data_IF_843888408423
#
_entry.id   IF_843888408423
#
_cell.length_a   1.000
_cell.length_b   1.000
_cell.length_c   1.000
_cell.angle_alpha   90.00
_cell.angle_beta   90.00
_cell.angle_gamma   90.00
#
_symmetry.space_group_name_H-M   'P 1'
#
loop_
_entity.id
_entity.type
_entity.pdbx_description
1 polymer ?
#
# COMPACT_ATOMS: atom_id res chain seq x y z
N UNK A 1 -25.05 21.21 -8.02
CA UNK A 1 -23.64 20.61 -8.15
C UNK A 1 -22.72 21.05 -6.65
N UNK A 2 -22.58 20.68 -5.90
CA UNK A 2 -21.91 20.86 -4.56
C UNK A 2 -20.13 21.52 -5.26
N UNK A 3 -19.76 22.57 -4.80
CA UNK A 3 -18.76 23.44 -4.97
C UNK A 3 -17.63 22.77 -4.84
N UNK A 4 -17.31 22.02 -3.33
CA UNK A 4 -16.58 20.85 -3.25
C UNK A 4 -16.04 19.85 -3.93
N UNK A 5 -17.19 19.32 -4.43
CA UNK A 5 -17.19 18.10 -5.93
C UNK A 5 -16.10 19.21 -6.61
N UNK A 6 -16.52 20.22 -7.29
CA UNK A 6 -15.99 21.00 -8.51
C UNK A 6 -14.31 21.00 -7.98
N UNK A 7 -14.28 21.80 -6.82
CA UNK A 7 -13.02 21.88 -6.00
C UNK A 7 -11.66 21.08 -6.53
N UNK A 8 -12.78 19.69 -6.02
CA UNK A 8 -11.63 18.16 -6.04
C UNK A 8 -11.07 17.94 -7.28
N UNK A 9 -12.34 18.08 -8.36
CA UNK A 9 -12.08 17.82 -10.17
C UNK A 9 -11.10 18.35 -10.20
N UNK A 10 -11.07 19.57 -10.38
CA UNK A 10 -9.90 20.72 -10.79
C UNK A 10 -8.90 20.39 -9.99
N UNK A 11 -8.50 20.10 -8.58
CA UNK A 11 -7.38 19.62 -7.70
C UNK A 11 -7.14 18.43 -8.39
N UNK A 12 -7.70 17.36 -9.00
CA UNK A 12 -7.32 16.44 -9.07
C UNK A 12 -6.44 16.68 -10.69
N UNK A 13 -7.00 17.09 -11.26
CA UNK A 13 -7.03 17.27 -12.93
C UNK A 13 -5.56 18.56 -12.74
N UNK A 14 -5.57 19.26 -11.87
CA UNK A 14 -3.80 20.00 -11.16
C UNK A 14 -3.03 19.58 -10.97
N UNK A 15 -2.85 18.49 -9.82
CA UNK A 15 -2.33 17.26 -9.47
C UNK A 15 -1.85 16.71 -10.85
N UNK A 16 -2.36 16.33 -11.38
CA UNK A 16 -2.18 15.11 -12.80
C UNK A 16 -1.60 16.00 -13.95
N UNK A 17 -1.44 16.79 -13.81
CA UNK A 17 -1.03 18.07 -14.98
C UNK A 17 0.40 18.49 -14.46
N UNK A 18 0.49 18.84 -13.18
CA UNK A 18 1.89 18.57 -12.44
C UNK A 18 2.71 17.77 -12.72
N UNK A 19 2.31 16.66 -12.58
CA UNK A 19 3.23 15.16 -12.46
C UNK A 19 2.92 15.10 -14.28
N UNK A 20 2.70 15.40 -14.85
CA UNK A 20 2.24 15.14 -16.60
C UNK A 20 3.84 16.43 -16.89
N UNK A 21 3.81 17.47 -16.21
CA UNK A 21 4.78 18.78 -16.24
C UNK A 21 6.24 17.96 -15.71
N UNK A 22 6.58 17.24 -15.08
CA UNK A 22 7.28 16.67 -14.50
C UNK A 22 8.43 15.17 -15.22
N UNK A 23 7.08 14.82 -16.02
CA UNK A 23 7.26 13.17 -16.70
C UNK A 23 8.51 13.68 -17.69
N UNK A 24 9.26 12.15 -17.36
CA UNK A 24 10.57 11.76 -18.07
C UNK A 24 10.39 11.55 -19.50
N UNK A 25 9.16 11.48 -20.31
CA UNK A 25 8.62 10.96 -21.71
C UNK A 25 7.35 10.95 -21.34
N UNK A 26 6.95 12.60 -21.68
CA UNK A 26 5.60 12.53 -22.22
C UNK A 26 4.91 11.70 -23.30
N UNK A 27 5.73 11.50 -24.21
CA UNK A 27 4.95 10.66 -25.59
C UNK A 27 5.01 9.59 -25.10
N UNK A 28 5.46 8.87 -24.25
CA UNK A 28 4.97 7.36 -23.49
C UNK A 28 4.21 7.53 -22.40
N UNK A 29 3.40 8.35 -21.91
CA UNK A 29 2.33 8.34 -21.31
C UNK A 29 1.47 7.60 -21.53
N UNK A 30 0.85 6.43 -20.89
CA UNK A 30 -0.26 5.65 -21.24
C UNK A 30 -1.51 5.96 -20.38
N UNK A 31 -2.08 6.86 -21.04
CA UNK A 31 -3.26 7.62 -21.09
C UNK A 31 -4.75 6.38 -20.60
N UNK A 32 -4.62 6.01 -21.09
CA UNK A 32 -5.42 4.81 -21.24
C UNK A 32 -5.47 4.09 -19.68
N UNK A 33 -4.67 3.64 -19.66
CA UNK A 33 -3.64 2.77 -18.37
C UNK A 33 -3.86 3.78 -17.26
N UNK A 34 -3.70 5.07 -17.26
CA UNK A 34 -3.76 6.13 -15.86
C UNK A 34 -5.15 6.20 -15.64
N UNK A 35 -6.04 6.41 -16.86
CA UNK A 35 -7.86 7.00 -16.80
C UNK A 35 -8.76 5.15 -16.17
N UNK A 36 -7.93 4.55 -16.39
CA UNK A 36 -8.61 3.19 -15.61
C UNK A 36 -8.32 3.18 -14.34
N UNK A 37 -6.75 3.63 -14.07
CA UNK A 37 -6.38 3.61 -12.84
C UNK A 37 -7.69 4.37 -11.86
N UNK A 38 -7.75 5.89 -12.43
CA UNK A 38 -8.50 6.67 -11.74
C UNK A 38 -9.76 6.46 -11.46
N UNK A 39 -10.54 6.04 -12.39
CA UNK A 39 -11.80 5.08 -12.59
C UNK A 39 -11.57 3.79 -11.30
N UNK A 40 -10.63 3.21 -11.28
CA UNK A 40 -11.21 2.15 -10.82
C UNK A 40 -10.40 2.80 -9.20
N UNK A 41 -9.79 3.89 -8.98
CA UNK A 41 -9.18 4.05 -8.01
C UNK A 41 -10.95 4.80 -7.17
N UNK A 42 -11.23 5.55 -7.81
CA UNK A 42 -12.31 6.25 -7.59
C UNK A 42 -13.92 5.01 -7.03
N UNK A 43 -13.49 4.05 -7.96
CA UNK A 43 -14.63 3.28 -7.36
C UNK A 43 -14.59 2.79 -6.17
N UNK A 44 -13.26 2.23 -6.03
CA UNK A 44 -12.43 1.66 -4.78
C UNK A 44 -13.10 2.77 -3.37
N UNK A 45 -12.44 4.07 -3.85
CA UNK A 45 -13.14 4.60 -3.09
C UNK A 45 -14.70 4.70 -2.46
N UNK A 46 -15.39 5.01 -3.07
CA UNK A 46 -16.75 5.28 -3.53
C UNK A 46 -17.39 3.73 -2.98
N UNK A 47 -16.77 2.27 -3.10
CA UNK A 47 -17.10 1.57 -2.56
C UNK A 47 -16.60 1.15 -0.53
N UNK A 48 -15.55 1.62 -0.58
CA UNK A 48 -15.02 1.59 0.69
C UNK A 48 -15.88 2.49 1.96
N UNK A 49 -16.21 3.82 1.61
CA UNK A 49 -16.59 5.06 1.93
C UNK A 49 -18.02 4.83 2.12
N UNK A 50 -18.73 4.85 0.94
CA UNK A 50 -20.07 5.03 0.97
C UNK A 50 -20.96 3.80 0.68
N UNK A 51 -20.73 2.78 -0.16
CA UNK A 51 -21.12 1.30 0.10
C UNK A 51 -21.45 0.55 1.30
N UNK A 52 -22.94 -0.08 1.58
CA UNK A 52 -22.61 -0.59 3.21
C UNK A 52 -22.33 -1.67 3.05
N UNK A 53 -21.84 -2.53 2.19
CA UNK A 53 -20.80 -3.74 2.16
C UNK A 53 -18.89 -3.46 2.29
N UNK A 54 -18.64 -2.11 1.38
CA UNK A 54 -17.15 -2.06 1.95
C UNK A 54 -17.19 -1.00 2.96
N UNK A 55 -17.93 -0.52 3.26
CA UNK A 55 -18.11 0.23 4.93
C UNK A 55 -18.53 -0.91 5.78
N UNK A 56 -18.99 -2.18 6.09
CA UNK A 56 -18.74 -3.46 6.54
C UNK A 56 -17.54 -3.61 7.10
N UNK A 57 -17.01 -4.19 5.83
CA UNK A 57 -15.49 -5.03 5.68
C UNK A 57 -14.29 -4.03 6.32
N UNK A 58 -14.08 -2.73 5.63
CA UNK A 58 -13.47 -1.52 6.68
C UNK A 58 -14.05 -1.89 7.99
N UNK A 59 -14.99 -1.28 8.36
CA UNK A 59 -15.04 -1.24 9.99
C UNK A 59 -15.00 -3.05 10.75
N UNK A 60 -14.80 -3.75 10.08
CA UNK A 60 -14.46 -5.61 10.88
C UNK A 60 -12.93 -5.24 10.78
N UNK A 61 -12.71 -4.79 9.69
CA UNK A 61 -10.59 -5.16 9.41
C UNK A 61 -10.34 -4.20 10.57
N UNK A 62 -11.37 -2.60 10.84
CA UNK A 62 -10.12 -1.92 11.95
C UNK A 62 -10.76 -2.05 13.28
N UNK A 63 -11.83 -3.38 13.71
CA UNK A 63 -11.93 -3.22 14.72
C UNK A 63 -10.99 -4.64 15.26
N UNK A 64 -10.94 -5.81 14.21
CA UNK A 64 -9.66 -6.77 14.17
C UNK A 64 -8.36 -6.24 14.30
N UNK A 65 -7.83 -4.76 14.00
CA UNK A 65 -6.73 -4.53 14.24
C UNK A 65 -7.01 -4.13 15.24
N UNK A 66 -7.65 -2.96 15.41
CA UNK A 66 -8.12 -1.92 16.93
C UNK A 66 -7.87 -3.84 18.25
N UNK A 67 -8.49 -4.52 18.24
CA UNK A 67 -8.18 -5.67 19.03
C UNK A 67 -6.72 -6.36 18.84
N UNK A 68 -5.96 -6.65 17.86
CA UNK A 68 -4.33 -6.58 18.07
C UNK A 68 -3.45 -5.68 18.75
N UNK A 69 -3.86 -4.31 18.86
CA UNK A 69 -3.43 -3.39 19.11
C UNK A 69 -3.82 -3.17 20.60
N UNK A 70 -5.01 -3.80 21.36
CA UNK A 70 -5.15 -3.66 22.16
C UNK A 70 -4.55 -5.32 23.31
N UNK A 71 -4.35 -6.26 22.44
CA UNK A 71 -3.98 -7.65 22.64
C UNK A 71 -2.25 -7.11 22.90
N UNK A 72 -1.64 -6.47 22.08
CA UNK A 72 -0.31 -5.87 22.28
C UNK A 72 -0.06 -5.10 23.00
N UNK A 73 -0.64 -4.16 23.34
CA UNK A 73 -0.75 -3.10 24.94
C UNK A 73 -0.97 -4.03 26.03
N UNK A 74 -1.60 -5.20 26.28
CA UNK A 74 -1.75 -5.70 27.33
C UNK A 74 -0.25 -6.68 27.65
N UNK A 75 -0.06 -6.99 26.63
CA UNK A 75 1.63 -8.41 26.28
C UNK A 75 2.54 -7.03 27.15
N UNK A 76 2.49 -5.56 26.11
CA UNK A 76 3.75 -4.49 26.65
C UNK A 76 3.90 -4.44 28.03
N UNK A 77 2.02 -4.34 28.30
CA UNK A 77 1.77 -3.81 30.14
C UNK A 77 1.89 -4.97 30.84
N UNK A 78 2.46 -5.84 30.35
CA UNK A 78 2.72 -6.98 31.74
C UNK A 78 4.67 -6.92 31.93
N UNK A 79 5.36 -6.87 30.66
CA UNK A 79 6.84 -6.48 30.51
C UNK A 79 7.17 -5.30 30.79
N UNK A 80 6.25 -4.25 30.51
CA UNK A 80 6.77 -3.06 30.99
C UNK A 80 5.36 -1.82 31.71
N UNK A 81 5.11 -2.28 32.53
CA UNK A 81 3.85 -1.92 33.37
C UNK A 81 3.76 -0.50 33.49
N UNK A 82 5.17 0.08 33.62
CA UNK A 82 5.59 1.31 34.62
C UNK A 82 5.73 2.58 33.35
N UNK A 83 5.63 2.06 31.89
CA UNK A 83 5.91 2.85 31.10
C UNK A 83 4.56 2.81 30.35
N UNK A 84 3.38 1.72 30.19
CA UNK A 84 2.38 1.88 29.68
C UNK A 84 1.30 1.86 30.39
N UNK A 85 1.10 1.72 32.04
CA UNK A 85 -0.08 2.08 32.57
C UNK A 85 0.12 3.47 33.34
N UNK A 86 0.28 4.59 32.26
CA UNK A 86 0.46 6.22 32.50
C UNK A 86 -0.75 6.57 32.18
N UNK A 87 -1.46 7.99 32.65
CA UNK A 87 -2.48 8.58 32.38
C UNK A 87 -2.46 9.47 30.82
N UNK A 88 -1.03 9.18 30.44
CA UNK A 88 -0.68 10.34 29.97
C UNK A 88 0.31 9.57 28.78
N UNK A 89 0.17 8.16 27.39
CA UNK A 89 1.23 8.07 27.34
C UNK A 89 1.95 8.88 26.19
N UNK A 90 3.56 8.87 26.16
CA UNK A 90 4.50 9.98 25.60
C UNK A 90 3.64 9.06 23.90
N UNK A 91 3.39 9.76 23.16
CA UNK A 91 3.19 9.26 21.63
C UNK A 91 3.74 8.85 20.94
N UNK A 92 5.51 9.11 21.36
CA UNK A 92 6.23 7.82 20.93
C UNK A 92 6.52 6.40 21.05
N UNK A 93 6.31 6.25 22.77
CA UNK A 93 5.63 4.88 22.90
C UNK A 93 4.38 4.39 22.46
N UNK A 94 3.43 5.38 22.01
CA UNK A 94 1.82 4.85 22.24
C UNK A 94 1.96 4.32 20.50
N UNK A 95 2.85 5.37 19.63
CA UNK A 95 2.96 5.02 18.44
C UNK A 95 4.00 3.72 18.16
N UNK A 96 5.04 3.24 18.65
CA UNK A 96 5.94 2.41 18.43
C UNK A 96 5.65 1.11 19.03
N UNK A 97 4.69 1.17 19.95
CA UNK A 97 4.01 -0.51 20.57
C UNK A 97 3.44 -0.98 19.83
N UNK A 98 2.42 -0.61 18.44
CA UNK A 98 1.60 -1.40 17.58
C UNK A 98 2.56 -1.70 16.80
N UNK A 99 3.79 -0.92 16.45
CA UNK A 99 4.70 -1.60 15.34
C UNK A 99 5.12 -2.78 15.59
N UNK A 100 5.49 -2.77 17.09
CA UNK A 100 6.45 -4.02 17.76
C UNK A 100 5.69 -5.44 17.80
N UNK A 101 4.49 -5.24 17.57
CA UNK A 101 3.28 -6.73 17.35
C UNK A 101 3.19 -7.00 15.81
N UNK A 102 2.80 -5.64 15.32
CA UNK A 102 2.37 -5.90 13.52
C UNK A 102 3.27 -6.35 12.72
N UNK A 103 4.40 -5.72 12.96
CA UNK A 103 5.73 -6.28 12.32
C UNK A 103 6.12 -7.94 12.33
N UNK A 104 6.39 -8.62 13.16
CA UNK A 104 6.46 -9.81 13.74
C UNK A 104 5.32 -10.93 13.30
N UNK A 105 3.72 -9.73 13.35
CA UNK A 105 2.61 -10.93 12.98
C UNK A 105 2.59 -10.70 11.23
N UNK A 106 2.92 -9.89 10.61
CA UNK A 106 3.12 -9.94 9.24
C UNK A 106 4.14 -11.17 8.54
N UNK A 107 5.43 -10.97 9.54
CA UNK A 107 6.31 -12.44 8.76
C UNK A 107 5.94 -13.60 9.54
N UNK A 108 5.08 -13.49 10.53
CA UNK A 108 4.46 -15.04 10.16
C UNK A 108 3.32 -15.34 10.03
N UNK A 109 2.10 -14.37 9.12
CA UNK A 109 1.36 -14.33 8.07
C UNK A 109 2.74 -14.40 6.68
N UNK A 110 3.48 -14.61 6.37
CA UNK A 110 4.34 -14.51 5.31
C UNK A 110 5.05 -15.51 5.29
N UNK A 111 5.23 -16.16 6.62
CA UNK A 111 5.92 -17.68 6.71
C UNK A 111 5.08 -18.15 6.24
N UNK A 112 3.39 -18.07 6.50
CA UNK A 112 2.85 -19.31 6.50
C UNK A 112 2.31 -19.59 5.14
N UNK A 113 2.61 -18.01 4.23
CA UNK A 113 2.15 -18.27 2.84
C UNK A 113 0.92 -17.69 2.11
N UNK A 114 -0.01 -16.62 3.94
CA UNK A 114 -1.32 -16.61 3.62
C UNK A 114 -0.99 -15.26 2.77
N UNK A 115 0.29 -14.29 3.16
CA UNK A 115 0.19 -12.79 3.02
C UNK A 115 0.55 -12.92 0.98
N UNK A 116 1.63 -13.72 1.09
CA UNK A 116 2.11 -13.65 -0.14
C UNK A 116 1.21 -14.17 -1.60
N UNK A 117 0.24 -15.17 -0.74
CA UNK A 117 -0.90 -15.26 -1.64
C UNK A 117 -1.86 -14.30 -2.10
N UNK A 118 -2.29 -13.70 -0.76
CA UNK A 118 -3.15 -12.32 -0.72
C UNK A 118 -2.81 -11.02 -1.72
N UNK A 119 -1.26 -10.69 -1.75
CA UNK A 119 -0.34 -9.85 -2.55
C UNK A 119 -0.43 -10.29 -3.88
N UNK A 120 -0.56 -11.65 -4.31
CA UNK A 120 0.05 -12.25 -5.37
C UNK A 120 -1.55 -11.79 -6.00
N UNK A 121 -2.67 -12.56 -5.54
CA UNK A 121 -3.97 -12.49 -6.08
C UNK A 121 -4.37 -11.27 -6.51
N UNK A 122 -4.20 -10.16 -5.53
CA UNK A 122 -4.85 -8.51 -5.58
C UNK A 122 -3.46 -7.96 -6.65
N UNK A 123 -2.04 -8.43 -6.65
CA UNK A 123 -1.39 -7.65 -7.31
C UNK A 123 -1.92 -8.15 -9.07
N UNK A 124 -2.87 -9.35 -9.53
CA UNK A 124 -2.58 -9.94 -10.37
C UNK A 124 -3.91 -9.10 -11.02
N UNK A 125 -4.75 -9.08 -10.04
CA UNK A 125 -6.36 -8.12 -10.79
C UNK A 125 -5.88 -6.90 -11.01
N UNK A 126 -4.99 -6.04 -10.14
CA UNK A 126 -4.40 -4.37 -10.65
C UNK A 126 -4.20 -4.69 -11.43
N UNK A 127 -3.24 -5.88 -12.34
CA UNK A 127 -2.44 -5.60 -13.14
C UNK A 127 -3.29 -5.83 -14.85
N UNK A 128 -4.31 -6.92 -14.59
CA UNK A 128 -5.41 -7.07 -14.99
C UNK A 128 -6.29 -5.95 -15.42
N UNK A 129 -6.45 -5.49 -15.13
CA UNK A 129 -7.73 -4.59 -15.00
C UNK A 129 -7.16 -3.04 -15.25
N UNK A 130 -5.88 -2.75 -15.18
CA UNK A 130 -5.25 -1.46 -15.36
C UNK A 130 -4.09 -1.72 -16.53
N UNK A 131 -4.15 -3.05 -16.70
CA UNK A 131 -2.86 -3.00 -18.01
C UNK A 131 -1.52 -2.69 -17.58
N UNK A 132 -1.24 -2.10 -16.25
CA UNK A 132 0.41 -2.26 -16.23
C UNK A 132 1.22 -3.79 -15.77
N UNK A 133 2.25 -3.44 -15.90
CA UNK A 133 2.75 -4.47 -15.57
C UNK A 133 3.13 -5.21 -14.40
N UNK A 134 3.12 -6.69 -14.30
CA UNK A 134 2.36 -7.53 -13.17
C UNK A 134 3.69 -7.50 -12.02
N UNK A 135 4.65 -6.71 -12.33
CA UNK A 135 5.32 -6.78 -10.82
C UNK A 135 5.46 -5.89 -10.75
N UNK A 136 5.30 -4.63 -11.24
CA UNK A 136 5.15 -3.51 -10.29
C UNK A 136 3.62 -3.13 -9.53
N UNK A 137 2.42 -3.91 -10.68
CA UNK A 137 1.22 -4.06 -9.85
C UNK A 137 1.07 -5.23 -8.36
N UNK A 138 1.89 -6.33 -8.40
CA UNK A 138 2.33 -7.13 -7.83
C UNK A 138 3.23 -6.01 -6.89
N UNK A 139 4.94 -5.54 -6.76
CA UNK A 139 5.00 -4.93 -5.58
C UNK A 139 4.31 -3.89 -4.85
N UNK A 140 3.59 -2.86 -5.69
CA UNK A 140 2.20 -2.25 -5.30
C UNK A 140 1.54 -2.36 -3.96
N UNK A 141 0.62 -3.35 -4.13
CA UNK A 141 0.33 -4.53 -3.53
C UNK A 141 1.48 -5.06 -2.12
N UNK A 142 2.62 -5.46 -2.48
CA UNK A 142 3.35 -5.92 -1.47
C UNK A 142 3.52 -4.59 -0.48
N UNK A 143 4.08 -3.52 -1.49
CA UNK A 143 4.18 -2.31 -0.86
C UNK A 143 3.26 -1.47 0.97
N UNK A 144 1.83 -1.89 0.48
CA UNK A 144 0.60 -1.84 1.28
C UNK A 144 0.53 -2.46 2.10
N UNK A 145 1.42 -3.73 2.30
CA UNK A 145 1.23 -4.67 3.51
C UNK A 145 2.86 -4.59 4.67
N UNK A 146 3.48 -5.04 3.48
CA UNK A 146 5.14 -4.93 3.90
C UNK A 146 5.44 -3.66 3.82
N UNK A 147 6.86 -3.41 5.12
CA UNK A 147 7.02 -2.21 4.43
C UNK A 147 8.65 -1.86 3.74
N UNK A 148 9.22 -0.58 3.69
CA UNK A 148 9.82 -0.61 2.56
C UNK A 148 10.89 -1.70 2.38
N UNK A 149 11.71 -1.91 3.59
CA UNK A 149 12.87 -2.74 3.72
C UNK A 149 12.40 -4.13 3.44
N UNK A 150 11.27 -5.04 3.76
CA UNK A 150 10.70 -5.73 3.35
C UNK A 150 10.44 -6.60 2.11
N UNK A 151 9.08 -5.68 1.69
CA UNK A 151 9.17 -5.49 0.37
C UNK A 151 10.30 -5.51 -0.17
N UNK A 152 11.39 -4.81 -0.35
CA UNK A 152 12.97 -4.63 -1.09
C UNK A 152 13.68 -6.38 -0.56
N UNK A 153 13.65 -6.69 0.17
CA UNK A 153 14.41 -8.26 0.59
C UNK A 153 13.62 -8.88 -0.08
N UNK A 154 12.02 -8.85 -0.02
CA UNK A 154 11.14 -10.19 -0.84
C UNK A 154 11.45 -10.17 -2.12
N UNK A 155 11.47 -8.55 -2.88
CA UNK A 155 11.48 -8.42 -4.34
C UNK A 155 13.00 -8.29 -4.90
N UNK A 156 13.71 -8.73 -3.76
CA UNK A 156 15.44 -8.14 -3.92
C UNK A 156 15.73 -9.34 -5.68
N UNK A 157 15.08 -10.48 -5.83
CA UNK A 157 15.86 -11.53 -7.03
C UNK A 157 15.68 -10.76 -8.24
N UNK A 158 14.10 -10.44 -8.18
CA UNK A 158 13.51 -9.62 -9.33
C UNK A 158 13.81 -7.80 -9.62
N UNK A 159 14.53 -7.59 -8.90
CA UNK A 159 15.21 -6.50 -8.78
C UNK A 159 16.51 -6.43 -9.33
N UNK A 160 16.92 -7.13 -8.73
CA UNK A 160 18.17 -7.70 -9.96
C UNK A 160 18.49 -8.11 -11.21
N UNK A 161 17.31 -8.37 -11.85
CA UNK A 161 16.84 -8.93 -13.11
C UNK A 161 16.16 -7.68 -13.86
N UNK A 162 15.75 -6.98 -13.58
CA UNK A 162 14.97 -5.39 -13.89
C UNK A 162 16.07 -4.68 -14.29
N UNK A 163 15.74 -3.67 -15.57
CA UNK A 163 16.72 -2.53 -16.00
C UNK A 163 16.29 -1.66 -14.97
N UNK A 164 16.98 -0.58 -14.59
CA UNK A 164 17.31 0.68 -14.03
C UNK A 164 15.84 1.50 -14.10
N UNK A 165 15.04 2.13 -15.52
CA UNK A 165 14.06 2.37 -15.24
C UNK A 165 12.92 2.35 -14.62
N UNK A 166 12.42 0.22 -14.64
CA UNK A 166 11.83 -0.30 -13.86
C UNK A 166 12.33 -0.10 -12.12
N UNK A 167 13.75 -0.19 -11.98
CA UNK A 167 13.85 0.04 -10.78
C UNK A 167 13.52 1.44 -10.09
N UNK A 168 13.57 2.37 -10.99
CA UNK A 168 13.32 3.53 -10.60
C UNK A 168 11.90 3.87 -9.93
N UNK A 169 11.24 3.63 -11.19
CA UNK A 169 9.61 2.82 -10.89
C UNK A 169 9.39 2.63 -9.45
N UNK A 170 9.98 1.53 -8.96
CA UNK A 170 9.48 0.91 -7.91
C UNK A 170 10.32 1.47 -6.73
N UNK A 171 11.79 2.28 -6.30
CA UNK A 171 12.08 3.50 -5.93
C UNK A 171 10.72 4.22 -5.06
N UNK A 172 10.72 5.03 -6.66
CA UNK A 172 9.33 6.13 -6.42
C UNK A 172 7.89 5.85 -5.63
N UNK A 173 7.58 4.63 -6.07
CA UNK A 173 6.29 3.75 -4.87
C UNK A 173 6.72 3.63 -3.57
N UNK A 174 7.87 3.39 -3.55
CA UNK A 174 8.27 3.14 -2.11
C UNK A 174 8.26 4.34 -1.02
N UNK A 175 8.99 5.30 -1.88
CA UNK A 175 8.52 6.39 -1.00
C UNK A 175 7.20 7.15 -0.94
N UNK A 176 6.19 7.03 -1.67
CA UNK A 176 4.95 7.07 -1.70
C UNK A 176 3.98 6.59 -1.00
N UNK A 177 4.18 4.98 -0.36
CA UNK A 177 3.39 3.98 0.10
C UNK A 177 3.72 4.50 1.27
N UNK A 178 2.05 3.84 2.03
CA UNK A 178 2.26 4.05 3.25
C UNK A 178 1.92 2.69 3.61
N UNK A 179 2.10 2.16 4.62
CA UNK A 179 2.61 0.54 5.04
C UNK A 179 1.25 0.37 5.91
N UNK A 180 0.67 -0.96 5.84
CA UNK A 180 0.02 -1.50 7.05
C UNK A 180 1.15 -1.70 8.37
N UNK A 181 2.55 -1.83 8.50
CA UNK A 181 2.75 -1.32 9.90
C UNK A 181 2.84 -0.49 10.90
N UNK A 182 2.35 0.82 10.00
CA UNK A 182 2.17 1.99 10.54
C UNK A 182 1.04 2.26 10.98
N UNK A 183 0.05 1.80 10.47
CA UNK A 183 -1.68 1.74 10.91
C UNK A 183 -1.76 1.80 12.31
N UNK A 184 -1.05 1.10 13.11
CA UNK A 184 -1.07 1.20 14.54
C UNK A 184 -1.18 2.10 14.99
N UNK A 185 -0.16 3.18 14.79
CA UNK A 185 0.67 4.31 14.97
C UNK A 185 -0.72 5.32 14.72
N UNK A 186 -1.42 5.68 13.73
CA UNK A 186 -2.26 6.33 13.20
C UNK A 186 -3.36 6.02 13.77
N UNK A 187 -3.92 4.78 14.21
CA UNK A 187 -4.87 4.72 14.70
C UNK A 187 -5.32 5.22 16.37
N UNK A 188 -4.09 5.09 16.70
CA UNK A 188 -3.93 6.45 17.89
C UNK A 188 -4.29 7.86 17.59
N UNK A 189 -4.68 8.33 16.23
CA UNK A 189 -4.84 9.80 16.31
C UNK A 189 -6.23 9.56 15.69
N UNK A 190 -6.39 8.77 14.46
CA UNK A 190 -7.93 9.30 14.06
C UNK A 190 -8.15 7.63 14.21
N UNK A 191 -9.78 7.53 13.83
CA UNK A 191 -10.77 6.38 14.16
C UNK A 191 -9.95 5.56 12.44
N UNK A 192 -9.74 4.36 13.20
CA UNK A 192 -8.68 3.24 12.06
C UNK A 192 -10.34 2.61 10.73
N UNK A 193 -11.29 3.36 10.42
CA UNK A 193 -11.88 2.94 9.53
C UNK A 193 -11.36 4.15 8.35
N UNK A 194 -10.95 5.43 8.86
CA UNK A 194 -10.35 6.20 7.58
C UNK A 194 -9.16 5.71 7.01
N UNK A 195 -8.05 5.37 7.61
CA UNK A 195 -6.75 5.22 7.55
C UNK A 195 -6.69 3.64 6.71
N UNK A 196 -7.83 2.68 7.39
CA UNK A 196 -7.90 1.78 6.59
C UNK A 196 -8.24 1.32 4.96
N UNK A 197 -9.15 2.57 4.78
CA UNK A 197 -9.75 3.20 3.48
C UNK A 197 -8.19 4.10 2.55
N UNK A 198 -7.72 4.32 3.44
CA UNK A 198 -6.62 5.41 2.71
C UNK A 198 -5.48 4.67 2.07
N UNK A 199 -5.42 3.61 2.80
CA UNK A 199 -3.78 2.73 2.75
C UNK A 199 -3.85 2.35 1.27
N UNK A 200 -5.26 1.41 0.84
CA UNK A 200 -5.21 0.92 -0.76
C UNK A 200 -5.38 1.98 -2.16
N UNK A 201 -6.23 3.16 -1.31
CA UNK A 201 -6.39 4.31 -2.10
C UNK A 201 -4.99 5.04 -2.35
N UNK A 202 -4.32 5.15 -1.67
CA UNK A 202 -2.96 5.70 -1.54
C UNK A 202 -1.96 4.76 -2.19
N UNK A 203 -1.82 3.73 -2.31
CA UNK A 203 -0.99 2.94 -3.23
C UNK A 203 -1.55 2.97 -4.34
N UNK A 204 -3.13 3.21 -4.86
CA UNK A 204 -3.27 3.14 -6.83
C UNK A 204 -3.00 4.64 -6.75
N UNK A 205 -2.78 5.86 -6.25
CA UNK A 205 -2.08 6.49 -6.38
C UNK A 205 -1.28 6.69 -6.26
N UNK A 206 -0.03 6.37 -5.56
CA UNK A 206 1.30 5.95 -6.07
C UNK A 206 1.50 5.74 -7.32
N UNK A 207 0.72 4.71 -7.55
CA UNK A 207 0.85 3.63 -9.01
C UNK A 207 0.44 4.96 -10.29
N UNK A 208 -0.48 5.85 -10.01
CA UNK A 208 -0.94 6.77 -11.22
C UNK A 208 0.12 7.94 -11.00
N UNK A 209 0.76 8.43 -10.41
CA UNK A 209 2.17 9.35 -9.76
C UNK A 209 3.00 8.81 -11.04
N UNK A 210 3.66 7.65 -9.95
CA UNK A 210 4.80 7.24 -10.82
C UNK A 210 4.64 6.76 -12.39
N UNK A 211 3.29 6.23 -13.05
CA UNK A 211 3.39 5.68 -14.12
C UNK A 211 3.58 6.88 -15.00
N UNK A 212 3.17 8.19 -14.67
CA UNK A 212 3.04 9.56 -15.13
C UNK A 212 4.76 10.53 -14.95
N UNK A 213 5.34 10.16 -14.10
CA UNK A 213 6.68 10.88 -13.83
C UNK A 213 7.82 9.96 -14.66
N UNK A 214 7.49 8.15 -14.42
CA UNK A 214 8.47 7.66 -15.21
C UNK A 214 7.70 6.37 -16.00
N UNK A 215 7.35 6.78 -17.44
CA UNK A 215 6.36 6.12 -17.77
C UNK A 215 7.41 5.06 -18.32
N UNK A 216 7.12 3.74 -18.19
CA UNK A 216 7.80 2.46 -18.27
C UNK A 216 6.42 1.20 -19.45
N UNK A 217 7.41 0.95 -20.38
CA UNK A 217 6.35 -0.39 -20.80
C UNK A 217 7.22 -1.66 -21.08
N UNK A 218 6.84 -2.48 -20.80
CA UNK A 218 7.06 -3.77 -20.02
C UNK A 218 6.92 -4.63 -21.81
N UNK A 219 7.61 -5.26 -22.19
CA UNK A 219 7.48 -6.36 -23.18
C UNK A 219 6.96 -7.91 -22.56
N UNK A 220 5.80 -7.95 -22.75
CA UNK A 220 4.96 -9.42 -22.72
C UNK A 220 5.97 -10.44 -22.36
N UNK A 221 6.86 -10.57 -22.78
CA UNK A 221 8.15 -11.86 -22.30
C UNK A 221 8.82 -11.46 -21.49
N UNK A 222 9.03 -10.19 -20.76
CA UNK A 222 9.64 -9.88 -19.97
C UNK A 222 9.09 -9.49 -18.49
N UNK A 223 7.40 -9.72 -19.01
CA UNK A 223 6.44 -9.40 -17.47
C UNK A 223 6.34 -11.16 -16.99
N UNK A 224 7.15 -10.81 -15.93
CA UNK A 224 7.36 -11.89 -15.34
C UNK A 224 7.67 -11.54 -13.68
N UNK A 225 6.86 -12.77 -12.76
CA UNK A 225 7.47 -12.18 -11.58
C UNK A 225 8.17 -13.29 -10.95
N UNK A 226 9.33 -13.02 -10.90
CA UNK A 226 10.43 -14.11 -10.27
C UNK A 226 9.77 -14.93 -9.07
N UNK A 227 9.46 -15.84 -8.76
CA UNK A 227 8.70 -16.53 -7.71
C UNK A 227 10.29 -17.05 -6.80
N UNK A 228 10.33 -16.51 -5.38
CA UNK A 228 11.27 -17.34 -4.82
C UNK A 228 10.68 -18.74 -4.39
N UNK A 229 11.09 -19.77 -5.33
CA UNK A 229 11.19 -21.06 -5.02
C UNK A 229 11.57 -21.03 -3.42
N UNK A 230 10.97 -21.75 -2.80
CA UNK A 230 11.27 -21.66 -0.93
C UNK A 230 12.78 -22.50 -1.40
N UNK A 231 13.69 -22.13 -1.17
CA UNK A 231 15.14 -22.32 -0.90
C UNK A 231 15.21 -22.36 1.02
N UNK A 232 14.61 -22.30 0.88
CA UNK A 232 14.62 -22.36 2.90
C UNK A 232 14.11 -23.77 3.51
N UNK A 233 14.67 -25.14 2.80
CA UNK A 233 15.00 -26.43 3.40
C UNK A 233 16.17 -26.88 2.53
N UNK A 234 17.54 -26.00 3.13
CA UNK A 234 18.68 -26.91 2.81
C UNK A 234 19.71 -26.68 3.65
#
# INVERSE_FOLDING_TARGET
MNLYLIINIIGVAAFIGFAFLFSRNKKKVQWKSISLLLLFNTILAWFLIVFPIGRWMVNQAANGFNWLIETAFSGVGFAFASMVQVENMDVVFSALMPILLVVPLFDILTYFGILPKIIHALGWGLSKLTGRPKFESFYAIEMMFLGNTEALAVSSLQLKQINAKRNLTLAMMSMSCVTASIIGAYTQMMPGEYILTAVPVNVINALIVVAMLNPVTVPADEDTIATMKSSAMA
#
